data_IF_407510732159
#
_entry.id   IF_407510732159
#
_cell.length_a   1.000
_cell.length_b   1.000
_cell.length_c   1.000
_cell.angle_alpha   90.00
_cell.angle_beta   90.00
_cell.angle_gamma   90.00
#
_symmetry.space_group_name_H-M   'P 1'
#
loop_
_entity.id
_entity.type
_entity.pdbx_description
1 polymer ?
#
# COMPACT_ATOMS: atom_id res chain seq x y z
N UNK A 1 -14.41 14.77 -13.89
CA UNK A 1 -14.07 14.52 -12.41
C UNK A 1 -12.46 14.43 -12.96
N UNK A 2 -11.71 14.85 -12.05
CA UNK A 2 -10.22 14.47 -12.24
C UNK A 2 -9.65 13.70 -12.12
N UNK A 3 -8.71 13.27 -12.35
CA UNK A 3 -7.82 11.92 -11.69
C UNK A 3 -7.48 12.05 -10.36
N UNK A 4 -6.78 13.45 -9.80
CA UNK A 4 -6.73 13.81 -8.45
C UNK A 4 -7.84 13.41 -7.70
N UNK A 5 -9.28 13.29 -8.02
CA UNK A 5 -10.35 13.99 -7.60
C UNK A 5 -10.86 12.21 -7.31
N UNK A 6 -10.80 11.50 -8.33
CA UNK A 6 -11.31 9.85 -8.12
C UNK A 6 -9.97 9.38 -7.54
N UNK A 7 -8.56 9.51 -7.60
CA UNK A 7 -7.75 9.15 -6.15
C UNK A 7 -8.08 9.06 -4.80
N UNK A 8 -8.09 10.17 -4.56
CA UNK A 8 -8.81 10.70 -3.20
C UNK A 8 -10.38 10.13 -3.05
N UNK A 9 -11.13 10.46 -3.61
CA UNK A 9 -12.70 9.60 -3.53
C UNK A 9 -12.16 7.82 -3.24
N UNK A 10 -11.33 7.32 -3.91
CA UNK A 10 -11.19 5.80 -3.38
C UNK A 10 -10.46 5.48 -2.49
N UNK A 11 -9.33 6.65 -1.98
CA UNK A 11 -8.60 6.32 -0.36
C UNK A 11 -9.81 6.66 0.92
N UNK A 12 -10.42 7.35 0.76
CA UNK A 12 -11.63 7.92 1.49
C UNK A 12 -12.64 7.03 1.54
N UNK A 13 -12.87 6.17 0.92
CA UNK A 13 -14.26 5.21 0.49
C UNK A 13 -13.59 4.02 1.20
N UNK A 14 -12.19 3.70 1.65
CA UNK A 14 -11.95 3.15 2.08
C UNK A 14 -11.45 2.96 3.91
N UNK A 15 -11.19 4.49 4.09
CA UNK A 15 -10.84 4.78 5.16
C UNK A 15 -12.09 4.70 6.38
N UNK A 16 -13.23 5.60 5.03
CA UNK A 16 -14.43 5.48 6.52
C UNK A 16 -14.77 3.61 6.84
N UNK A 17 -14.49 2.72 5.68
CA UNK A 17 -14.52 1.38 6.40
C UNK A 17 -13.28 0.90 6.96
N UNK A 18 -12.30 1.90 7.51
CA UNK A 18 -11.45 1.09 9.10
C UNK A 18 -9.95 0.99 8.48
N UNK A 19 -9.92 1.26 6.91
CA UNK A 19 -8.35 1.24 6.24
C UNK A 19 -7.58 2.22 6.53
N UNK A 20 -6.41 1.68 7.14
CA UNK A 20 -5.48 3.23 6.74
C UNK A 20 -5.13 3.35 5.71
N UNK A 21 -4.93 4.25 5.19
CA UNK A 21 -4.57 5.02 3.97
C UNK A 21 -2.33 5.13 4.19
N UNK A 22 -1.82 4.51 3.67
CA UNK A 22 -0.78 4.32 3.47
C UNK A 22 -0.02 5.24 2.51
N UNK A 23 1.16 5.86 2.33
CA UNK A 23 1.79 6.34 1.05
C UNK A 23 2.21 5.16 0.30
N UNK A 24 2.17 5.71 -0.85
CA UNK A 24 3.06 5.05 -1.95
C UNK A 24 4.26 4.66 -1.73
N UNK A 25 4.67 3.58 -1.55
CA UNK A 25 6.22 2.91 -1.46
C UNK A 25 7.21 3.81 -2.41
N UNK A 26 8.17 3.95 -2.87
CA UNK A 26 9.57 3.84 -3.35
C UNK A 26 9.34 3.08 -4.37
N UNK A 27 9.49 3.90 -5.82
CA UNK A 27 9.75 2.92 -7.18
C UNK A 27 10.72 1.48 -7.02
N UNK A 28 12.24 1.80 -6.38
CA UNK A 28 12.68 0.75 -5.83
C UNK A 28 12.59 -0.09 -4.45
N UNK A 29 12.65 -1.45 -4.42
CA UNK A 29 12.12 -2.32 -3.16
C UNK A 29 13.21 -2.34 -2.39
N UNK A 30 12.91 -1.70 -1.27
CA UNK A 30 14.29 -1.64 -0.25
C UNK A 30 14.66 -2.97 0.28
N UNK A 31 13.50 -3.83 0.10
CA UNK A 31 14.30 -5.50 0.71
C UNK A 31 13.93 -6.91 0.04
N UNK A 32 14.19 -6.63 -1.33
CA UNK A 32 14.35 -7.31 -2.15
C UNK A 32 14.70 -7.02 -3.81
N UNK A 33 16.05 -7.93 -3.35
CA UNK A 33 17.05 -7.49 -4.54
C UNK A 33 17.09 -8.74 -5.98
N UNK A 34 15.84 -9.46 -5.66
CA UNK A 34 15.13 -9.88 -6.68
C UNK A 34 13.97 -8.73 -7.58
N UNK A 35 13.63 -8.27 -6.87
CA UNK A 35 12.51 -7.31 -7.75
C UNK A 35 13.05 -5.40 -7.85
N UNK A 36 13.25 -5.48 -9.39
CA UNK A 36 13.88 -4.20 -9.92
C UNK A 36 13.39 -2.69 -9.53
N UNK A 37 11.74 -3.20 -9.54
CA UNK A 37 10.80 -2.18 -9.44
C UNK A 37 9.37 -2.74 -8.72
N UNK A 38 8.47 -1.44 -7.87
CA UNK A 38 7.22 -1.64 -7.58
C UNK A 38 6.68 -1.98 -8.42
N UNK A 39 5.66 -3.35 -8.94
CA UNK A 39 4.95 -3.40 -10.06
C UNK A 39 3.59 -3.28 -9.69
N UNK A 40 2.95 -3.51 -8.51
CA UNK A 40 2.04 -3.36 -7.64
C UNK A 40 1.90 -2.81 -6.16
N UNK A 41 0.79 -2.56 -5.59
CA UNK A 41 0.59 -1.77 -4.50
C UNK A 41 0.67 -2.73 -3.01
N UNK A 42 0.67 -3.73 -3.64
CA UNK A 42 1.03 -5.09 -2.34
C UNK A 42 2.10 -5.25 -2.41
N UNK A 43 3.19 -4.91 -3.35
CA UNK A 43 4.49 -5.34 -2.99
C UNK A 43 5.54 -4.89 -1.59
N UNK A 44 4.78 -3.79 -1.38
CA UNK A 44 5.04 -2.70 0.35
C UNK A 44 4.56 -3.90 1.38
N UNK A 45 3.59 -4.47 1.25
CA UNK A 45 3.03 -5.30 2.64
C UNK A 45 3.00 -6.83 2.15
N UNK A 46 4.58 -7.48 1.40
CA UNK A 46 4.56 -8.68 0.84
C UNK A 46 5.08 -9.22 2.27
N UNK A 47 5.37 -8.84 3.08
CA UNK A 47 6.27 -9.69 4.47
C UNK A 47 5.06 -9.45 5.63
N UNK A 48 4.36 -8.56 5.25
CA UNK A 48 2.59 -8.78 6.29
C UNK A 48 1.84 -9.90 5.89
N UNK A 49 1.58 -10.15 4.56
CA UNK A 49 0.80 -11.30 4.02
C UNK A 49 1.71 -12.55 4.17
N UNK A 50 2.80 -12.71 4.33
CA UNK A 50 3.70 -13.82 4.37
C UNK A 50 3.91 -14.04 6.14
N UNK A 51 3.62 -13.31 7.04
CA UNK A 51 3.92 -13.18 8.39
C UNK A 51 5.30 -13.54 8.77
N UNK A 52 5.78 -12.52 8.72
CA UNK A 52 7.22 -12.23 8.46
C UNK A 52 7.58 -9.99 9.60
N UNK A 53 6.33 -9.83 8.86
CA UNK A 53 6.44 -8.00 9.49
C UNK A 53 4.80 -8.40 10.08
N UNK A 54 4.42 -7.69 11.39
CA UNK A 54 3.11 -7.11 12.37
C UNK A 54 3.00 -5.28 12.07
N UNK A 55 2.08 -5.42 11.51
CA UNK A 55 1.37 -3.74 11.67
C UNK A 55 0.75 -3.70 12.25
N UNK A 56 0.70 -2.10 13.02
CA UNK A 56 -0.48 -2.18 14.10
C UNK A 56 -1.65 -1.87 14.06
N UNK A 57 -2.06 -1.54 12.50
CA UNK A 57 -3.65 -1.55 11.70
C UNK A 57 -4.32 -2.57 12.19
N UNK A 58 -5.37 -2.60 12.57
CA UNK A 58 -5.83 -3.69 12.82
C UNK A 58 -7.83 -3.06 12.19
N UNK A 59 -7.79 -3.71 11.57
CA UNK A 59 -9.74 -3.78 10.98
C UNK A 59 -10.87 -3.74 11.90
#
# INVERSE_FOLDING_TARGET
>A
MKSAELRQAFLDFFAARGHEVVPSAPLIPQNDPTLMFVNAGMVQFKDVFTGKDDRPYQR
#
